data_IF_009563857846
#
_entry.id   IF_009563857846
#
_cell.length_a   1.000
_cell.length_b   1.000
_cell.length_c   1.000
_cell.angle_alpha   90.00
_cell.angle_beta   90.00
_cell.angle_gamma   90.00
#
_symmetry.space_group_name_H-M   'P 1'
#
loop_
_entity.id
_entity.type
_entity.pdbx_description
1 polymer ?
#
# COMPACT_ATOMS: atom_id res chain seq x y z
N UNK A 1 14.06 -25.05 -40.45
CA UNK A 1 14.29 -24.45 -39.21
C UNK A 1 14.64 -22.32 -39.65
N UNK A 2 15.51 -22.68 -40.61
CA UNK A 2 15.71 -20.71 -40.74
C UNK A 2 14.70 -20.12 -41.22
N UNK A 3 14.10 -20.74 -42.35
CA UNK A 3 12.66 -19.95 -42.81
C UNK A 3 11.48 -19.57 -41.75
N UNK A 4 11.34 -20.54 -40.32
CA UNK A 4 10.54 -20.50 -39.54
C UNK A 4 10.84 -18.87 -38.78
N UNK A 5 12.57 -19.22 -38.59
CA UNK A 5 12.88 -18.04 -37.73
C UNK A 5 12.69 -16.95 -38.38
N UNK A 6 13.03 -16.71 -39.06
CA UNK A 6 12.74 -15.28 -40.11
C UNK A 6 11.68 -14.93 -39.99
N UNK A 7 10.31 -15.77 -40.35
CA UNK A 7 9.08 -15.47 -40.75
C UNK A 7 8.87 -14.86 -39.26
N UNK A 8 9.10 -16.03 -37.83
CA UNK A 8 8.81 -15.10 -36.40
C UNK A 8 9.27 -13.87 -36.18
N UNK A 9 10.58 -14.04 -36.60
CA UNK A 9 11.11 -12.53 -36.50
C UNK A 9 10.55 -11.41 -37.04
N UNK A 10 9.84 -11.67 -38.24
CA UNK A 10 9.47 -10.59 -39.03
C UNK A 10 8.26 -10.06 -38.42
N UNK A 11 7.25 -11.20 -37.98
CA UNK A 11 5.97 -10.88 -37.31
C UNK A 11 5.67 -10.21 -36.20
N UNK A 12 7.07 -10.89 -35.07
CA UNK A 12 7.36 -9.81 -33.81
C UNK A 12 7.92 -8.66 -33.91
N UNK A 13 8.31 -8.35 -34.86
CA UNK A 13 9.34 -7.42 -35.04
C UNK A 13 8.79 -5.92 -35.82
N UNK A 14 7.75 -6.26 -36.92
CA UNK A 14 6.93 -5.27 -37.38
C UNK A 14 5.11 -5.65 -37.23
N UNK A 15 4.93 -6.51 -36.55
CA UNK A 15 3.26 -6.92 -36.35
C UNK A 15 3.25 -6.63 -34.81
N UNK A 16 3.67 -7.20 -34.03
CA UNK A 16 3.39 -6.82 -32.52
C UNK A 16 4.11 -6.25 -32.03
N UNK A 17 5.93 -5.14 -32.05
CA UNK A 17 6.17 -4.49 -31.62
C UNK A 17 5.30 -3.16 -31.69
N UNK A 18 5.05 -2.65 -32.54
CA UNK A 18 4.27 -1.09 -32.68
C UNK A 18 3.22 -1.27 -31.37
N UNK A 19 2.55 -2.78 -31.86
CA UNK A 19 1.33 -2.87 -30.84
C UNK A 19 1.65 -2.57 -29.48
N UNK A 20 2.47 -3.36 -28.99
CA UNK A 20 2.90 -3.45 -27.52
C UNK A 20 3.76 -2.17 -27.14
N UNK A 21 4.08 -1.46 -27.78
CA UNK A 21 4.91 -0.38 -27.63
C UNK A 21 3.77 0.86 -27.35
N UNK A 22 2.74 0.88 -28.31
CA UNK A 22 1.61 1.85 -28.35
C UNK A 22 0.60 1.48 -27.76
N UNK A 23 0.57 0.68 -26.90
CA UNK A 23 -0.48 -0.04 -26.29
C UNK A 23 -0.27 0.97 -24.49
N UNK A 24 -1.75 0.59 -24.10
CA UNK A 24 -1.96 1.36 -23.69
C UNK A 24 -1.08 0.84 -22.00
N UNK A 25 -0.81 -0.19 -21.20
CA UNK A 25 -0.19 -0.84 -20.30
C UNK A 25 1.35 -0.65 -20.73
N UNK A 26 1.74 -0.70 -21.28
CA UNK A 26 3.62 -0.15 -21.85
C UNK A 26 3.46 1.47 -21.64
N UNK A 27 2.22 2.55 -22.20
CA UNK A 27 2.33 4.03 -22.08
C UNK A 27 2.06 4.15 -20.76
N UNK A 28 1.25 3.71 -20.06
CA UNK A 28 1.01 4.08 -18.71
C UNK A 28 2.33 3.50 -17.44
N UNK A 29 2.97 2.12 -17.45
CA UNK A 29 3.99 1.73 -16.84
C UNK A 29 4.90 2.95 -17.75
N UNK A 30 5.46 3.33 -18.80
CA UNK A 30 6.50 4.43 -18.82
C UNK A 30 6.46 5.95 -18.54
N UNK A 31 4.61 6.06 -18.41
CA UNK A 31 4.01 7.49 -17.59
C UNK A 31 4.17 6.90 -16.23
N UNK A 32 4.35 6.24 -15.11
CA UNK A 32 4.47 5.94 -13.90
C UNK A 32 6.06 6.19 -13.62
N UNK A 33 7.07 5.89 -14.65
CA UNK A 33 8.30 5.77 -14.64
C UNK A 33 8.82 7.14 -14.62
N UNK A 34 8.07 8.23 -15.59
CA UNK A 34 8.54 9.71 -15.01
C UNK A 34 7.88 10.64 -14.45
N UNK A 35 6.35 10.35 -13.77
CA UNK A 35 5.63 10.85 -13.13
C UNK A 35 5.11 10.51 -11.56
N UNK A 36 5.32 8.96 -11.68
CA UNK A 36 4.98 8.79 -10.45
C UNK A 36 5.81 7.91 -9.50
N UNK A 37 7.22 8.67 -9.44
CA UNK A 37 7.86 8.22 -8.77
C UNK A 37 8.33 7.59 -7.51
N UNK A 38 7.11 8.52 -6.61
CA UNK A 38 6.63 8.14 -5.04
C UNK A 38 6.05 6.88 -5.11
N UNK A 39 5.15 6.94 -6.00
CA UNK A 39 4.12 5.95 -5.86
C UNK A 39 5.00 4.60 -6.12
N UNK A 40 5.80 4.55 -7.30
CA UNK A 40 7.22 3.10 -7.51
C UNK A 40 8.34 3.31 -6.79
N UNK A 41 8.33 4.10 -5.40
CA UNK A 41 9.37 3.80 -4.77
C UNK A 41 8.74 2.74 -3.79
N UNK A 42 7.59 3.15 -3.39
CA UNK A 42 7.02 1.79 -2.49
C UNK A 42 6.35 0.29 -3.03
N UNK A 43 6.42 0.56 -4.62
CA UNK A 43 7.16 -0.86 -5.04
C UNK A 43 8.16 -1.29 -4.87
N UNK A 44 9.31 -0.81 -5.29
CA UNK A 44 10.35 -0.95 -5.27
C UNK A 44 11.03 -1.40 -3.58
N UNK A 45 10.54 -0.69 -2.68
CA UNK A 45 10.42 -0.86 -1.10
C UNK A 45 9.60 -2.50 -0.75
N UNK A 46 8.62 -2.60 -0.88
CA UNK A 46 8.19 -4.44 -1.18
C UNK A 46 9.31 -4.84 -1.83
N UNK A 47 8.90 -4.76 -2.99
CA UNK A 47 10.50 -5.69 -3.97
C UNK A 47 11.35 -6.14 -3.11
N UNK A 48 12.33 -5.32 -2.46
CA UNK A 48 13.72 -5.12 -2.42
C UNK A 48 13.28 -6.07 -1.21
N UNK A 49 12.54 -5.56 -0.16
CA UNK A 49 12.32 -6.60 1.02
C UNK A 49 11.55 -8.09 0.74
N UNK A 50 11.00 -8.35 -0.16
CA UNK A 50 10.38 -9.86 -0.71
C UNK A 50 11.46 -10.39 -1.10
N UNK A 51 12.20 -10.08 -2.07
CA UNK A 51 13.61 -10.34 -2.32
C UNK A 51 14.72 -10.52 -1.40
N UNK A 52 14.39 -10.22 -0.35
CA UNK A 52 15.53 -10.21 0.80
C UNK A 52 16.67 -9.46 0.47
N UNK A 53 16.73 -8.30 -0.30
CA UNK A 53 17.47 -7.41 -0.51
C UNK A 53 17.69 -5.95 0.49
N UNK A 54 16.50 -6.47 1.29
CA UNK A 54 17.06 -5.14 2.16
C UNK A 54 16.16 -5.74 3.50
N UNK A 55 16.68 -5.17 4.79
CA UNK A 55 16.56 -5.46 6.19
C UNK A 55 16.85 -6.93 6.53
N UNK A 56 17.28 -7.92 5.82
CA UNK A 56 17.93 -9.40 6.22
C UNK A 56 18.56 -9.16 7.98
N UNK A 57 19.51 -8.45 7.92
CA UNK A 57 20.01 -8.23 9.65
C UNK A 57 19.22 -8.45 10.47
N UNK A 58 17.90 -7.61 10.39
CA UNK A 58 17.41 -7.25 11.39
C UNK A 58 15.62 -7.97 10.90
N UNK A 59 15.48 -9.02 10.11
CA UNK A 59 14.39 -9.95 9.71
C UNK A 59 13.60 -9.26 9.26
N UNK A 60 13.34 -8.62 8.57
CA UNK A 60 12.55 -7.70 7.84
C UNK A 60 11.05 -8.58 6.62
N UNK A 61 12.31 -9.67 6.13
CA UNK A 61 11.80 -10.19 5.21
C UNK A 61 10.86 -11.52 5.72
N UNK A 62 11.31 -11.91 6.86
CA UNK A 62 10.31 -13.00 7.30
C UNK A 62 9.33 -12.41 7.91
N UNK A 63 9.15 -11.28 7.90
CA UNK A 63 7.66 -11.01 8.50
C UNK A 63 6.57 -11.09 7.50
N UNK A 64 6.97 -11.09 6.61
CA UNK A 64 6.63 -10.64 4.61
C UNK A 64 6.20 -12.37 4.18
N UNK A 65 7.44 -12.96 4.51
CA UNK A 65 7.65 -14.45 3.63
C UNK A 65 7.02 -15.34 4.90
N UNK A 66 7.05 -14.97 5.79
CA UNK A 66 6.35 -16.24 6.89
C UNK A 66 5.82 -15.44 7.85
N UNK A 67 4.10 -15.04 7.76
CA UNK A 67 3.83 -14.31 8.54
C UNK A 67 3.24 -14.79 9.55
N UNK A 68 3.60 -14.57 11.02
CA UNK A 68 2.52 -14.47 12.51
C UNK A 68 1.82 -14.11 12.23
N UNK A 69 0.45 -15.06 12.83
CA UNK A 69 -0.87 -14.60 13.07
C UNK A 69 -0.97 -15.47 14.51
N UNK A 70 -1.49 -14.55 15.72
CA UNK A 70 -1.79 -15.65 16.91
C UNK A 70 -0.72 -16.57 17.08
N UNK A 71 0.85 -16.28 16.88
CA UNK A 71 1.91 -18.15 17.36
C UNK A 71 2.03 -18.00 16.40
N UNK A 72 0.97 -18.46 15.16
CA UNK A 72 1.29 -19.86 14.37
C UNK A 72 1.57 -19.02 12.42
N UNK A 73 2.07 -19.75 11.88
CA UNK A 73 2.26 -19.44 10.31
C UNK A 73 1.41 -20.51 9.79
N UNK A 74 0.06 -20.28 9.25
CA UNK A 74 -1.00 -20.93 8.38
C UNK A 74 -1.83 -20.35 7.61
N UNK A 75 -2.99 -20.49 6.96
CA UNK A 75 -3.83 -19.73 6.02
C UNK A 75 -4.22 -19.07 6.50
N UNK A 76 -4.54 -18.57 7.53
CA UNK A 76 -5.06 -17.35 8.40
C UNK A 76 -4.35 -15.73 8.46
N UNK A 77 -2.88 -16.16 9.01
CA UNK A 77 -1.29 -15.57 8.49
C UNK A 77 -1.30 -14.62 7.31
N UNK A 78 -1.12 -16.05 6.10
CA UNK A 78 -1.03 -15.64 5.14
C UNK A 78 -2.39 -14.72 4.63
N UNK A 79 -3.25 -15.18 5.00
CA UNK A 79 -4.82 -14.85 4.14
C UNK A 79 -4.80 -13.03 4.67
N UNK A 80 -4.58 -13.12 5.94
CA UNK A 80 -4.50 -11.29 6.50
C UNK A 80 -3.02 -10.73 5.49
N UNK A 81 -2.18 -11.58 5.73
CA UNK A 81 -1.06 -10.51 4.69
C UNK A 81 -1.67 -10.54 3.52
N UNK A 82 -2.19 -11.36 2.71
CA UNK A 82 -2.62 -11.33 0.96
C UNK A 82 -3.79 -9.78 1.36
N UNK A 83 -4.42 -10.01 1.84
CA UNK A 83 -5.82 -9.29 2.45
C UNK A 83 -5.00 -7.71 1.97
N UNK A 84 -4.12 -7.16 3.15
CA UNK A 84 -3.50 -5.99 3.13
C UNK A 84 -3.10 -5.71 1.80
N UNK A 85 -1.63 -6.83 1.15
CA UNK A 85 -1.48 -6.44 -0.09
C UNK A 85 -2.40 -6.22 -1.42
N UNK A 86 -3.62 -6.65 -1.11
CA UNK A 86 -4.92 -6.60 -1.68
C UNK A 86 -5.30 -5.11 -1.56
N UNK A 87 -5.34 -4.59 -0.75
CA UNK A 87 -5.24 -3.39 -0.47
C UNK A 87 -4.51 -2.22 -0.84
N UNK A 88 -3.05 -2.55 -0.44
CA UNK A 88 -2.40 -1.81 -0.92
C UNK A 88 -2.15 -1.66 -2.49
N UNK A 89 -2.46 -2.83 -3.33
CA UNK A 89 -2.59 -2.63 -4.39
C UNK A 89 -3.30 -1.95 -5.23
N UNK A 90 -5.21 -1.95 -4.63
CA UNK A 90 -5.94 -1.38 -5.18
C UNK A 90 -5.85 -0.07 -4.93
N UNK A 91 -5.35 0.57 -3.77
CA UNK A 91 -5.05 1.67 -3.03
C UNK A 91 -4.46 2.25 -4.39
N UNK A 92 -2.71 1.64 -4.90
CA UNK A 92 -2.39 2.42 -6.01
C UNK A 92 -2.93 2.25 -7.26
N UNK A 93 -3.77 1.64 -7.92
CA UNK A 93 -4.10 1.24 -8.95
C UNK A 93 -5.58 2.98 -8.92
N UNK A 94 -6.38 2.97 -7.42
CA UNK A 94 -7.02 4.36 -7.39
C UNK A 94 -6.09 5.48 -7.54
N UNK A 95 -5.05 5.34 -6.95
CA UNK A 95 -4.50 6.73 -6.66
C UNK A 95 -3.82 7.24 -7.75
N UNK A 96 -3.38 6.06 -8.56
CA UNK A 96 -2.47 6.23 -10.14
C UNK A 96 -3.83 6.76 -11.31
N UNK A 97 -5.16 6.15 -11.21
CA UNK A 97 -6.70 6.69 -11.83
C UNK A 97 -6.47 7.85 -11.61
N UNK A 98 -6.84 8.18 -10.15
CA UNK A 98 -6.74 10.06 -9.80
C UNK A 98 -5.89 10.47 -10.52
N UNK A 99 -4.54 10.39 -10.52
CA UNK A 99 -3.71 11.06 -10.89
C UNK A 99 -3.16 11.11 -12.16
N UNK A 100 -3.37 10.48 -13.27
CA UNK A 100 -3.15 9.66 -14.44
C UNK A 100 -4.16 9.78 -15.80
N UNK A 101 -5.56 9.39 -15.30
CA UNK A 101 -6.62 9.33 -15.94
C UNK A 101 -7.18 10.20 -16.93
N UNK A 102 -6.76 11.73 -16.14
CA UNK A 102 -6.97 13.16 -16.84
C UNK A 102 -6.02 13.26 -18.28
N UNK A 103 -4.64 12.29 -18.14
CA UNK A 103 -3.94 12.40 -19.70
C UNK A 103 -4.36 11.25 -20.56
N UNK A 104 -5.20 10.74 -20.18
CA UNK A 104 -5.60 9.40 -21.24
C UNK A 104 -6.96 9.40 -21.24
N UNK A 105 -7.34 10.32 -22.16
CA UNK A 105 -8.76 11.54 -22.18
C UNK A 105 -9.68 9.60 -22.52
N UNK A 106 -9.00 9.42 -23.32
CA UNK A 106 -10.12 8.17 -23.85
C UNK A 106 -10.49 7.00 -23.01
N UNK A 107 -9.76 6.99 -21.55
CA UNK A 107 -10.25 6.44 -20.47
C UNK A 107 -11.70 6.12 -20.81
N UNK A 108 -12.33 7.58 -19.86
CA UNK A 108 -13.10 8.25 -19.79
C UNK A 108 -14.45 7.36 -20.87
N UNK A 109 -13.89 8.06 -22.01
CA UNK A 109 -14.79 7.21 -23.22
C UNK A 109 -15.28 5.45 -23.42
N UNK A 110 -14.90 4.83 -22.62
CA UNK A 110 -15.10 3.39 -22.43
C UNK A 110 -15.53 3.24 -21.57
N UNK A 111 -16.71 2.00 -21.54
CA UNK A 111 -17.61 1.61 -20.58
C UNK A 111 -16.61 1.01 -19.05
N UNK A 112 -17.22 1.14 -18.20
CA UNK A 112 -16.11 0.81 -17.08
C UNK A 112 -15.23 1.56 -17.41
N UNK A 113 -14.70 2.61 -17.07
CA UNK A 113 -13.05 3.42 -16.78
C UNK A 113 -12.51 2.71 -16.36
N UNK A 114 -12.65 2.96 -15.16
CA UNK A 114 -12.05 2.41 -13.80
C UNK A 114 -11.11 0.92 -14.33
N UNK A 115 -12.09 0.18 -14.38
CA UNK A 115 -12.00 -0.87 -15.16
C UNK A 115 -10.71 -1.81 -16.12
N UNK A 116 -10.74 -0.52 -16.84
CA UNK A 116 -9.88 -0.95 -18.06
C UNK A 116 -8.99 -0.41 -17.61
N UNK A 117 -8.99 1.11 -17.16
CA UNK A 117 -7.54 1.64 -16.08
C UNK A 117 -6.49 1.26 -15.35
N UNK A 118 -7.17 0.14 -14.76
CA UNK A 118 -7.12 -1.22 -13.51
C UNK A 118 -6.23 -1.77 -13.96
N UNK A 119 -7.21 -2.53 -15.10
CA UNK A 119 -6.18 -3.80 -15.93
C UNK A 119 -4.89 -3.24 -16.44
N UNK A 120 -4.57 -1.90 -17.31
CA UNK A 120 -3.92 -2.06 -17.93
C UNK A 120 -2.76 -1.31 -17.19
N UNK A 121 -2.81 -1.04 -15.55
CA UNK A 121 -2.21 -0.50 -14.96
C UNK A 121 -1.87 -1.73 -13.71
N UNK A 122 -1.98 -2.42 -14.02
CA UNK A 122 -1.39 -4.61 -13.49
C UNK A 122 -0.24 -4.65 -13.93
N UNK A 123 0.51 -4.32 -14.87
CA UNK A 123 1.93 -5.21 -14.80
C UNK A 123 2.93 -5.11 -13.77
N UNK A 124 3.16 -3.55 -12.85
CA UNK A 124 4.10 -4.09 -12.03
C UNK A 124 3.37 -4.54 -10.19
N UNK A 125 1.88 -4.35 -10.21
CA UNK A 125 1.58 -5.06 -9.08
C UNK A 125 1.71 -6.85 -9.17
N UNK A 126 1.61 -6.99 -10.59
CA UNK A 126 1.42 -8.38 -10.89
C UNK A 126 2.83 -9.07 -10.57
N UNK A 127 3.50 -8.56 -11.61
CA UNK A 127 5.55 -8.91 -11.44
C UNK A 127 5.23 -9.20 -9.95
N UNK A 128 5.62 -8.00 -9.02
CA UNK A 128 6.12 -8.02 -7.59
C UNK A 128 4.73 -9.02 -6.93
N UNK A 129 4.32 -9.20 -6.88
CA UNK A 129 2.98 -10.19 -6.46
C UNK A 129 3.69 -11.90 -6.76
N UNK A 130 4.09 -11.64 -8.08
CA UNK A 130 4.14 -12.97 -8.89
C UNK A 130 5.88 -13.11 -8.06
N UNK A 131 6.68 -12.05 -7.86
CA UNK A 131 7.84 -12.51 -7.28
C UNK A 131 7.74 -12.53 -5.80
N UNK A 132 6.66 -12.36 -5.06
CA UNK A 132 6.66 -12.92 -3.64
C UNK A 132 6.06 -13.40 -3.93
N UNK A 133 4.85 -14.31 -4.34
CA UNK A 133 4.74 -15.85 -4.20
C UNK A 133 5.86 -17.02 -4.04
N UNK A 134 6.87 -16.54 -5.30
CA UNK A 134 8.10 -17.22 -5.66
C UNK A 134 8.61 -16.88 -4.45
N UNK A 135 9.22 -15.97 -4.20
CA UNK A 135 10.09 -16.16 -2.57
C UNK A 135 9.75 -16.63 -1.64
N UNK A 136 8.31 -16.65 -0.93
CA UNK A 136 7.85 -17.43 -0.34
C UNK A 136 7.78 -18.90 -0.46
N UNK A 137 7.57 -18.94 -1.79
CA UNK A 137 7.66 -20.63 -1.78
C UNK A 137 9.07 -21.57 -1.47
N UNK A 138 10.15 -20.27 -1.80
CA UNK A 138 11.39 -20.66 -1.71
C UNK A 138 12.06 -20.70 -0.69
N UNK A 139 11.75 -19.70 0.20
CA UNK A 139 11.66 -19.85 2.07
C UNK A 139 11.17 -20.41 2.54
N UNK A 140 10.13 -21.25 2.49
CA UNK A 140 9.14 -21.97 3.34
C UNK A 140 10.07 -23.64 2.85
N UNK A 141 10.58 -23.89 1.21
CA UNK A 141 10.77 -24.92 1.42
C UNK A 141 12.45 -25.10 2.07
N UNK A 142 13.30 -24.14 1.86
CA UNK A 142 14.73 -24.21 2.04
C UNK A 142 14.95 -23.48 3.39
N UNK A 143 14.03 -22.64 4.22
CA UNK A 143 14.25 -22.61 5.91
C UNK A 143 13.61 -23.58 7.05
N UNK A 144 12.18 -23.20 6.51
CA UNK A 144 11.21 -24.30 7.26
C UNK A 144 11.14 -25.65 6.95
N UNK A 145 11.33 -26.41 6.13
CA UNK A 145 11.19 -27.56 5.83
C UNK A 145 9.86 -28.14 5.68
N UNK A 146 9.03 -27.00 5.84
CA UNK A 146 7.47 -27.44 5.67
C UNK A 146 6.90 -28.71 4.85
N UNK A 147 6.17 -29.21 5.13
CA UNK A 147 5.10 -30.16 4.01
C UNK A 147 4.74 -29.55 2.99
N UNK A 148 4.79 -30.18 1.52
CA UNK A 148 4.25 -29.10 0.38
C UNK A 148 2.52 -29.06 0.58
N UNK A 149 2.27 -29.58 1.09
CA UNK A 149 0.71 -29.16 1.40
C UNK A 149 0.14 -28.14 2.53
N UNK A 150 1.36 -27.91 3.48
CA UNK A 150 1.27 -26.84 4.45
C UNK A 150 1.35 -25.52 3.72
N UNK A 151 3.02 -25.24 2.47
CA UNK A 151 2.95 -24.46 1.86
C UNK A 151 1.64 -24.08 0.67
N UNK A 152 1.26 -25.02 0.32
CA UNK A 152 0.20 -24.46 -0.59
C UNK A 152 -0.84 -24.30 0.07
N UNK A 153 -1.22 -24.68 1.10
CA UNK A 153 -2.49 -23.84 1.81
C UNK A 153 -1.97 -22.15 2.19
N UNK A 154 -0.47 -22.33 2.55
CA UNK A 154 -0.15 -20.75 3.05
C UNK A 154 -0.37 -19.82 1.83
N UNK A 155 0.25 -20.21 0.59
CA UNK A 155 0.03 -19.23 -0.57
C UNK A 155 -1.35 -19.26 -0.91
N UNK A 156 -2.18 -20.60 -0.90
CA UNK A 156 -3.75 -20.44 -0.98
C UNK A 156 -4.35 -19.65 -0.14
N UNK A 157 -4.02 -19.26 0.87
CA UNK A 157 -4.28 -18.14 2.14
C UNK A 157 -4.28 -16.73 1.51
N UNK A 158 -2.26 -16.39 1.14
CA UNK A 158 -1.88 -15.17 0.54
C UNK A 158 -2.98 -14.88 -0.47
N UNK A 159 -3.11 -15.82 -1.48
CA UNK A 159 -3.73 -15.42 -2.75
C UNK A 159 -5.02 -15.25 -3.18
N UNK A 160 -5.96 -16.12 -1.85
CA UNK A 160 -7.90 -15.73 -1.67
C UNK A 160 -7.36 -14.33 -0.83
N UNK A 161 -7.13 -14.15 0.08
CA UNK A 161 -6.70 -12.62 0.87
C UNK A 161 -6.30 -11.38 -0.23
N UNK A 162 -5.37 -11.58 -0.62
CA UNK A 162 -5.54 -10.90 -2.23
C UNK A 162 -6.91 -10.46 -3.08
N UNK A 163 -7.25 -11.86 -3.74
CA UNK A 163 -8.37 -11.61 -4.97
C UNK A 163 -9.45 -11.08 -3.52
N UNK A 164 -10.13 -11.44 -2.42
CA UNK A 164 -11.17 -10.79 -1.84
C UNK A 164 -10.86 -9.69 -1.75
N UNK A 165 -10.05 -8.78 -1.27
CA UNK A 165 -9.48 -7.72 -0.59
C UNK A 165 -9.76 -6.41 -2.03
N UNK A 166 -9.14 -7.58 -3.08
CA UNK A 166 -9.39 -6.84 -4.64
C UNK A 166 -11.01 -6.53 -5.10
N UNK A 167 -11.25 -7.77 -4.85
CA UNK A 167 -12.95 -7.71 -5.39
C UNK A 167 -13.86 -6.38 -4.70
N UNK A 168 -13.53 -6.58 -2.85
CA UNK A 168 -13.94 -5.82 -2.43
C UNK A 168 -13.93 -3.90 -2.72
N UNK A 169 -12.99 -3.86 -2.83
CA UNK A 169 -12.60 -2.66 -3.19
C UNK A 169 -12.69 -2.21 -4.43
N UNK A 170 -12.75 -3.66 -5.62
CA UNK A 170 -13.44 -3.39 -6.81
C UNK A 170 -14.83 -3.19 -7.01
N UNK A 171 -15.68 -4.10 -6.09
CA UNK A 171 -17.33 -4.01 -5.76
C UNK A 171 -17.63 -2.43 -5.93
N UNK A 172 -17.02 -1.97 -4.59
CA UNK A 172 -17.07 -0.86 -4.10
C UNK A 172 -17.21 0.73 -4.79
N UNK A 173 -16.23 0.12 -5.70
CA UNK A 173 -15.73 1.59 -6.69
C UNK A 173 -17.01 1.40 -8.19
N UNK A 174 -16.62 0.42 -8.78
CA UNK A 174 -17.63 0.27 -9.55
C UNK A 174 -19.44 0.27 -9.26
N UNK A 175 -20.01 0.31 -7.98
CA UNK A 175 -21.21 0.50 -7.75
C UNK A 175 -20.94 1.88 -7.74
N UNK A 176 -20.29 2.55 -7.03
CA UNK A 176 -20.56 3.72 -6.66
C UNK A 176 -19.96 4.73 -7.86
N UNK A 177 -19.72 4.59 -9.25
CA UNK A 177 -19.11 5.15 -10.55
C UNK A 177 -20.28 4.96 -11.21
N UNK A 178 -20.99 6.18 -11.52
CA UNK A 178 -21.80 6.37 -12.23
C UNK A 178 -20.76 6.67 -14.40
N UNK A 179 -21.19 5.46 -15.37
CA UNK A 179 -21.18 5.62 -16.24
C UNK A 179 -21.03 6.36 -16.89
N UNK A 180 -20.42 7.19 -17.82
CA UNK A 180 -20.88 8.31 -18.84
C UNK A 180 -21.99 8.30 -19.45
N UNK A 181 -22.38 6.91 -19.89
CA UNK A 181 -23.99 6.66 -20.19
C UNK A 181 -24.98 6.96 -19.61
N UNK A 182 -24.74 6.66 -18.17
CA UNK A 182 -25.80 7.04 -17.11
C UNK A 182 -26.19 8.09 -16.76
N UNK A 183 -24.99 9.17 -17.18
CA UNK A 183 -24.91 10.32 -16.73
C UNK A 183 -25.67 11.50 -17.95
N UNK A 184 -25.02 11.00 -19.18
CA UNK A 184 -25.78 11.46 -20.30
C UNK A 184 -26.90 11.41 -20.39
N UNK A 185 -27.46 9.79 -20.04
CA UNK A 185 -28.93 9.28 -19.99
C UNK A 185 -29.66 10.31 -19.11
N UNK A 186 -29.39 10.94 -18.11
CA UNK A 186 -30.00 11.46 -16.75
C UNK A 186 -29.79 12.90 -17.23
N UNK A 187 -28.81 13.26 -17.72
CA UNK A 187 -29.17 14.73 -18.42
C UNK A 187 -29.59 14.75 -19.82
N UNK A 188 -29.94 14.16 -20.41
CA UNK A 188 -31.11 14.14 -21.49
C UNK A 188 -32.56 14.56 -20.72
N UNK A 189 -32.92 13.45 -19.80
CA UNK A 189 -33.89 13.25 -19.08
C UNK A 189 -33.99 14.61 -18.48
N UNK A 190 -32.96 15.20 -17.52
CA UNK A 190 -33.22 16.91 -17.15
C UNK A 190 -32.79 17.64 -17.97
N UNK A 191 -32.21 17.78 -19.10
CA UNK A 191 -32.56 18.77 -20.05
C UNK A 191 -33.80 19.09 -21.01
N UNK A 192 -34.80 17.56 -20.55
CA UNK A 192 -36.28 17.93 -21.41
C UNK A 192 -37.04 18.65 -20.68
N UNK A 193 -36.13 18.80 -19.12
CA UNK A 193 -37.30 19.36 -17.97
C UNK A 193 -36.88 20.85 -17.27
N UNK A 194 -35.85 21.54 -17.95
CA UNK A 194 -35.72 23.16 -17.44
C UNK A 194 -34.49 23.48 -18.48
N UNK A 195 -35.08 24.60 -18.98
CA UNK A 195 -34.38 25.51 -19.85
C UNK A 195 -33.51 26.48 -19.16
N UNK A 196 -32.49 27.11 -19.90
CA UNK A 196 -31.00 28.01 -19.54
C UNK A 196 -30.73 28.50 -18.12
N UNK A 197 -29.28 28.00 -17.89
CA UNK A 197 -28.80 29.16 -17.15
C UNK A 197 -27.31 29.03 -17.25
N UNK A 198 -26.74 30.20 -16.78
CA UNK A 198 -25.60 30.74 -16.77
C UNK A 198 -24.11 29.58 -17.55
N UNK A 199 -23.09 29.88 -18.25
CA UNK A 199 -21.78 29.60 -18.12
C UNK A 199 -21.09 30.30 -17.30
N UNK A 200 -20.38 29.87 -15.89
CA UNK A 200 -19.54 30.19 -15.13
C UNK A 200 -18.51 29.56 -15.91
N UNK A 201 -17.24 30.53 -15.09
CA UNK A 201 -16.09 30.22 -16.16
C UNK A 201 -15.53 28.40 -15.74
N UNK A 202 -15.43 27.70 -16.66
CA UNK A 202 -14.86 26.48 -17.06
C UNK A 202 -13.64 26.74 -17.70
N UNK A 203 -13.18 27.85 -18.25
CA UNK A 203 -11.91 27.96 -19.02
C UNK A 203 -10.90 28.09 -18.65
N UNK A 204 -10.61 28.18 -17.31
CA UNK A 204 -8.94 28.29 -16.48
C UNK A 204 -8.72 26.43 -16.55
N UNK A 205 -9.80 25.44 -16.68
CA UNK A 205 -8.98 24.23 -16.05
C UNK A 205 -9.49 23.46 -17.60
N UNK A 206 -9.47 23.99 -18.68
CA UNK A 206 -9.74 22.99 -20.35
C UNK A 206 -8.34 23.22 -20.43
N UNK A 207 -7.95 24.27 -20.08
CA UNK A 207 -6.04 25.27 -20.68
C UNK A 207 -5.14 24.20 -20.25
N UNK A 208 -4.99 23.14 -19.06
CA UNK A 208 -4.13 22.66 -18.59
C UNK A 208 -4.10 20.52 -19.12
N UNK A 209 -5.31 20.22 -19.93
CA UNK A 209 -5.77 19.18 -20.69
C UNK A 209 -5.51 19.25 -22.13
N UNK A 210 -4.95 20.76 -22.46
CA UNK A 210 -4.75 21.02 -23.87
C UNK A 210 -2.97 19.93 -24.53
N UNK A 211 -2.28 19.26 -23.67
CA UNK A 211 -1.17 18.76 -23.98
C UNK A 211 -0.69 17.14 -23.99
N UNK A 212 -1.72 16.54 -23.54
CA UNK A 212 -1.09 15.03 -23.29
C UNK A 212 -1.45 14.55 -24.54
N UNK A 213 0.01 14.47 -26.00
CA UNK A 213 -0.19 13.83 -26.88
C UNK A 213 0.61 12.24 -26.72
N UNK A 214 0.00 11.49 -25.47
CA UNK A 214 0.29 10.32 -25.55
C UNK A 214 -0.41 10.07 -26.31
N UNK A 215 0.05 9.38 -27.22
CA UNK A 215 -0.05 8.32 -28.75
C UNK A 215 -0.35 6.85 -27.43
N UNK A 216 -1.77 6.36 -27.77
CA UNK A 216 -2.32 5.24 -27.06
C UNK A 216 -3.19 4.54 -28.40
N UNK A 217 -2.86 3.33 -28.85
CA UNK A 217 -3.10 3.04 -30.20
C UNK A 217 -4.10 1.45 -29.77
N UNK A 218 -3.58 1.23 -28.92
CA UNK A 218 -4.53 -0.61 -28.20
C UNK A 218 -4.61 -0.67 -26.83
N UNK A 219 -5.57 -0.93 -26.12
CA UNK A 219 -5.89 -1.60 -24.94
C UNK A 219 -6.39 -2.63 -24.78
N UNK A 220 -6.06 -2.91 -23.30
CA UNK A 220 -6.32 -4.48 -23.05
C UNK A 220 -7.95 -4.37 -22.59
N UNK A 221 -9.14 -5.03 -23.35
CA UNK A 221 -10.38 -5.30 -22.50
C UNK A 221 -10.07 -6.13 -21.79
N UNK A 222 -11.61 -6.32 -20.75
CA UNK A 222 -11.69 -7.08 -19.92
C UNK A 222 -11.47 -8.47 -20.17
N UNK A 223 -10.95 -9.44 -21.06
CA UNK A 223 -11.14 -10.42 -21.44
C UNK A 223 -9.54 -10.61 -21.55
N UNK A 224 -8.83 -9.57 -21.65
CA UNK A 224 -7.15 -9.78 -21.76
C UNK A 224 -6.95 -9.31 -23.44
N UNK A 225 -7.89 -8.79 -23.75
CA UNK A 225 -7.93 -9.25 -25.59
C UNK A 225 -7.14 -7.83 -25.51
N UNK A 226 -6.26 -7.52 -26.67
CA UNK A 226 -5.62 -6.03 -27.15
C UNK A 226 -6.73 -5.67 -28.43
N UNK A 227 -7.39 -4.51 -27.83
CA UNK A 227 -8.56 -3.74 -28.93
C UNK A 227 -8.10 -2.73 -29.24
N UNK A 228 -7.92 -1.95 -30.62
CA UNK A 228 -7.61 -1.23 -31.22
C UNK A 228 -8.82 0.08 -30.33
N UNK A 229 -7.99 1.00 -30.70
CA UNK A 229 -8.52 2.35 -29.58
C UNK A 229 -9.03 3.03 -31.29
N UNK A 230 -10.73 2.93 -30.81
CA UNK A 230 -11.35 3.98 -32.15
C UNK A 230 -11.83 5.57 -32.02
N UNK A 231 -10.94 5.96 -32.69
CA UNK A 231 -11.07 7.48 -32.61
C UNK A 231 -11.76 7.82 -33.11
N UNK A 232 -12.95 8.05 -33.12
CA UNK A 232 -14.15 9.01 -34.43
C UNK A 232 -15.22 9.59 -34.00
N UNK A 233 -15.28 9.92 -31.75
CA UNK A 233 -16.74 10.84 -31.69
C UNK A 233 -16.22 12.19 -31.37
N UNK A 234 -16.62 13.21 -31.22
CA UNK A 234 -16.30 14.29 -31.42
C UNK A 234 -16.99 14.39 -29.62
N UNK A 235 -16.68 13.76 -28.57
CA UNK A 235 -17.18 14.19 -27.66
C UNK A 235 -17.07 15.29 -27.17
N UNK A 236 -18.19 16.09 -26.30
CA UNK A 236 -17.90 17.09 -25.29
C UNK A 236 -17.11 17.12 -24.03
N UNK A 237 -15.56 17.92 -24.24
CA UNK A 237 -14.98 17.70 -22.81
C UNK A 237 -15.12 17.73 -21.79
N UNK A 238 -16.35 18.60 -21.40
CA UNK A 238 -16.87 18.88 -20.14
C UNK A 238 -17.62 17.81 -19.51
N UNK A 239 -18.31 16.84 -19.99
CA UNK A 239 -18.73 15.56 -19.97
C UNK A 239 -17.76 14.71 -19.70
N UNK A 240 -16.40 14.39 -20.23
CA UNK A 240 -15.54 13.78 -19.58
C UNK A 240 -15.30 14.03 -18.18
N UNK A 241 -14.71 15.48 -18.30
CA UNK A 241 -14.09 16.29 -17.27
C UNK A 241 -15.05 15.78 -15.70
N UNK A 242 -16.23 15.79 -16.20
CA UNK A 242 -17.19 15.43 -14.53
C UNK A 242 -17.19 14.15 -14.55
N UNK A 243 -16.74 13.30 -15.47
CA UNK A 243 -17.18 11.65 -15.08
C UNK A 243 -15.30 11.38 -13.69
N UNK A 244 -14.81 12.46 -14.06
CA UNK A 244 -13.52 12.06 -13.63
C UNK A 244 -13.52 12.89 -12.02
N UNK A 245 -14.38 13.97 -12.27
CA UNK A 245 -14.65 14.22 -10.71
C UNK A 245 -14.83 13.65 -9.80
N UNK A 246 -16.50 13.09 -10.22
CA UNK A 246 -17.14 11.90 -9.67
C UNK A 246 -16.13 10.95 -9.21
N UNK A 247 -15.14 10.12 -9.75
CA UNK A 247 -14.91 9.41 -9.53
C UNK A 247 -13.51 9.66 -8.18
N UNK A 248 -12.70 10.55 -8.55
CA UNK A 248 -12.32 11.48 -7.67
C UNK A 248 -12.91 11.13 -6.10
N UNK A 249 -13.79 11.69 -6.09
CA UNK A 249 -14.94 11.89 -4.67
C UNK A 249 -14.99 10.38 -4.17
N UNK A 250 -15.40 9.20 -5.00
CA UNK A 250 -15.64 8.15 -4.64
C UNK A 250 -14.21 7.65 -4.35
N UNK A 251 -13.12 7.59 -4.62
CA UNK A 251 -11.68 7.47 -4.29
C UNK A 251 -11.27 7.90 -2.90
N UNK A 252 -11.70 9.27 -3.18
CA UNK A 252 -11.28 9.79 -1.33
C UNK A 252 -12.27 8.95 -0.50
N UNK A 253 -13.40 8.87 -0.49
CA UNK A 253 -14.34 7.67 0.58
C UNK A 253 -13.81 6.83 0.74
N UNK A 254 -13.38 6.18 -0.02
CA UNK A 254 -12.73 4.76 0.24
C UNK A 254 -11.33 5.22 1.17
N UNK A 255 -10.04 5.98 0.35
CA UNK A 255 -9.13 6.57 1.32
C UNK A 255 -9.37 6.43 2.57
N UNK A 256 -10.64 7.23 3.30
CA UNK A 256 -11.16 8.00 4.23
C UNK A 256 -11.65 6.49 5.71
N UNK A 257 -12.37 5.34 4.05
CA UNK A 257 -12.72 4.20 5.06
C UNK A 257 -11.57 3.29 5.26
N UNK A 258 -10.79 3.28 4.22
CA UNK A 258 -9.37 2.26 4.65
C UNK A 258 -8.97 2.90 5.65
N UNK A 259 -8.53 4.40 5.77
CA UNK A 259 -7.81 4.94 6.77
C UNK A 259 -8.72 4.85 8.65
N UNK A 260 -9.52 5.21 8.43
CA UNK A 260 -11.22 4.58 9.42
C UNK A 260 -10.77 3.12 9.95
N UNK A 261 -10.76 2.39 9.06
CA UNK A 261 -10.69 0.90 9.11
C UNK A 261 -9.48 0.29 10.18
N UNK A 262 -8.45 0.84 9.53
CA UNK A 262 -6.60 1.13 10.31
C UNK A 262 -6.74 1.35 11.77
N UNK A 263 -7.43 2.68 11.68
CA UNK A 263 -7.51 3.64 13.12
C UNK A 263 -7.98 2.43 13.91
N UNK A 264 -9.48 1.78 13.90
CA UNK A 264 -10.33 1.55 14.11
C UNK A 264 -9.65 -0.27 14.52
N UNK A 265 -8.64 -0.52 13.64
CA UNK A 265 -7.97 -2.12 13.91
C UNK A 265 -7.17 -1.54 15.51
N UNK A 266 -6.03 -0.84 14.59
CA UNK A 266 -5.24 -0.13 15.90
C UNK A 266 -5.99 -0.01 17.28
N UNK A 267 -7.18 0.67 17.53
CA UNK A 267 -8.10 0.61 18.97
C UNK A 267 -7.93 -0.93 19.73
N UNK A 268 -8.02 -1.93 18.60
CA UNK A 268 -8.56 -2.75 18.96
C UNK A 268 -7.50 -4.12 19.51
N UNK A 269 -6.13 -3.48 19.06
CA UNK A 269 -5.15 -4.30 18.95
C UNK A 269 -4.82 -4.99 20.59
N UNK A 270 -5.68 -4.64 21.66
CA UNK A 270 -5.03 -5.36 23.28
C UNK A 270 -6.03 -6.71 22.73
N UNK A 271 -7.02 -7.13 21.74
CA UNK A 271 -7.73 -8.50 21.38
C UNK A 271 -6.98 -9.25 20.54
N UNK A 272 -6.90 -10.09 20.90
CA UNK A 272 -5.64 -11.53 20.21
C UNK A 272 -6.58 -11.62 18.57
N UNK A 273 -7.82 -11.06 18.15
CA UNK A 273 -8.36 -11.10 17.12
C UNK A 273 -7.71 -10.09 16.30
N UNK A 274 -7.51 -8.98 16.80
CA UNK A 274 -7.11 -7.75 15.44
C UNK A 274 -5.70 -7.76 16.04
N UNK A 275 -5.01 -8.33 16.32
CA UNK A 275 -3.74 -8.19 16.62
C UNK A 275 -2.95 -8.89 14.99
N UNK A 276 -3.22 -8.54 13.78
CA UNK A 276 -2.49 -8.92 12.37
C UNK A 276 -1.26 -9.07 12.28
N UNK A 277 -0.69 -9.60 11.44
CA UNK A 277 0.82 -9.79 11.32
C UNK A 277 1.55 -8.47 11.34
N UNK A 278 3.27 -8.92 11.69
CA UNK A 278 4.05 -7.37 11.54
C UNK A 278 3.69 -6.88 10.09
N UNK A 279 4.20 -7.94 9.04
CA UNK A 279 4.25 -7.13 7.61
C UNK A 279 3.19 -6.65 7.22
N UNK A 280 1.96 -7.19 7.49
CA UNK A 280 0.28 -6.46 7.16
C UNK A 280 0.37 -5.17 7.59
N UNK A 281 0.74 -5.15 8.94
CA UNK A 281 1.00 -3.74 9.50
C UNK A 281 1.80 -3.07 8.74
N UNK A 282 2.97 -3.10 7.93
CA UNK A 282 4.00 -2.68 7.41
C UNK A 282 3.10 -2.19 5.87
N UNK A 283 2.61 -2.87 5.71
CA UNK A 283 1.51 -2.60 4.02
C UNK A 283 0.32 -2.29 4.56
N UNK A 284 0.21 -2.18 5.80
CA UNK A 284 -1.00 -0.56 5.45
C UNK A 284 -0.72 0.50 5.80
N UNK A 285 0.67 0.50 6.67
CA UNK A 285 1.51 1.95 6.53
C UNK A 285 1.53 2.50 5.66
N UNK A 286 2.33 1.59 4.47
CA UNK A 286 2.45 1.97 3.25
C UNK A 286 1.68 2.12 2.56
N UNK A 287 0.08 1.88 2.37
CA UNK A 287 -1.03 2.19 1.77
C UNK A 287 -1.56 3.46 2.30
N UNK A 288 -0.77 3.53 3.69
CA UNK A 288 -1.44 5.18 4.35
C UNK A 288 -0.43 6.30 3.49
N UNK A 289 0.82 5.82 3.28
CA UNK A 289 1.46 6.63 3.12
C UNK A 289 1.65 6.92 1.50
N UNK A 290 0.96 5.81 0.83
CA UNK A 290 0.36 5.89 -0.76
C UNK A 290 -0.87 6.53 -1.37
N UNK A 291 -1.49 6.47 -0.10
CA UNK A 291 -2.73 7.75 -0.16
C UNK A 291 -2.50 8.74 -0.29
N UNK A 292 -1.37 9.14 1.17
CA UNK A 292 -1.09 10.60 1.50
C UNK A 292 -0.03 11.10 0.44
N UNK A 293 1.06 10.71 -0.33
CA UNK A 293 1.38 10.62 -1.49
C UNK A 293 0.85 11.08 -2.99
N UNK A 294 -0.08 10.15 -3.13
CA UNK A 294 -1.02 10.91 -4.05
C UNK A 294 -2.15 12.14 -3.81
N UNK A 295 -2.74 12.36 -2.71
CA UNK A 295 -3.04 13.05 -2.46
C UNK A 295 -2.29 15.14 -2.27
N UNK A 296 -1.05 14.72 -2.15
CA UNK A 296 0.21 15.61 -2.63
C UNK A 296 0.41 15.94 -3.24
N UNK A 297 0.60 15.15 -4.20
CA UNK A 297 0.98 15.17 -5.85
C UNK A 297 -0.40 15.34 -6.66
N UNK A 298 -1.60 15.26 -6.16
CA UNK A 298 -3.00 16.24 -6.85
C UNK A 298 -2.82 17.45 -6.34
N UNK A 299 -2.66 17.82 -5.37
CA UNK A 299 -2.64 19.24 -4.63
C UNK A 299 -1.76 20.11 -5.16
N UNK A 300 -0.50 19.92 -5.17
CA UNK A 300 0.73 20.49 -4.99
C UNK A 300 1.22 20.19 -6.94
N UNK A 301 0.71 19.46 -7.66
CA UNK A 301 1.18 19.09 -9.16
C UNK A 301 2.62 19.25 -9.09
N UNK A 302 2.74 20.58 -10.19
CA UNK A 302 5.02 20.40 -10.61
C UNK A 302 5.59 20.65 -9.24
N UNK A 303 4.57 21.30 -8.41
CA UNK A 303 5.56 21.85 -7.04
C UNK A 303 5.62 20.56 -5.75
N UNK A 304 5.19 19.07 -6.25
CA UNK A 304 5.08 18.54 -4.93
C UNK A 304 6.69 18.81 -4.30
N UNK A 305 7.98 18.51 -5.55
CA UNK A 305 9.32 18.03 -5.11
C UNK A 305 9.15 19.46 -4.15
N UNK A 306 9.44 20.35 -4.92
CA UNK A 306 9.52 21.67 -3.44
C UNK A 306 8.91 21.68 -2.37
N UNK A 307 7.56 20.77 -2.30
CA UNK A 307 6.77 21.50 -1.12
C UNK A 307 7.13 20.53 -0.51
N UNK A 308 7.51 19.32 -0.53
CA UNK A 308 8.42 17.91 0.01
C UNK A 308 9.34 18.64 0.91
N UNK A 309 10.20 18.93 0.16
CA UNK A 309 11.67 19.41 0.35
C UNK A 309 11.27 20.33 1.53
N UNK A 310 10.26 21.59 1.29
CA UNK A 310 9.98 22.37 2.42
C UNK A 310 9.61 21.72 3.29
N UNK A 311 8.62 20.87 3.60
CA UNK A 311 7.95 20.13 5.01
C UNK A 311 8.83 19.96 5.51
N UNK A 312 10.17 18.75 4.90
CA UNK A 312 11.16 18.32 5.77
C UNK A 312 12.24 19.38 6.31
N UNK A 313 12.66 20.34 5.76
CA UNK A 313 12.99 21.69 6.13
C UNK A 313 12.22 22.38 7.30
N UNK A 314 11.09 22.43 7.14
CA UNK A 314 10.24 23.15 8.40
C UNK A 314 9.87 22.13 9.63
N UNK A 315 9.84 20.87 9.13
CA UNK A 315 9.69 19.23 10.09
C UNK A 315 11.50 19.56 11.03
N UNK A 316 12.31 19.87 10.22
CA UNK A 316 13.46 19.83 11.09
C UNK A 316 14.00 20.77 11.68
N UNK A 317 13.19 22.13 11.76
CA UNK A 317 13.33 23.50 12.47
C UNK A 317 12.61 23.43 13.45
N UNK A 318 11.31 22.59 13.20
CA UNK A 318 10.24 22.48 14.51
C UNK A 318 10.61 21.74 15.32
N UNK A 319 11.39 20.05 15.02
CA UNK A 319 12.41 19.35 16.25
C UNK A 319 13.27 20.14 16.34
N UNK A 320 14.16 20.95 16.00
CA UNK A 320 14.97 21.62 16.48
C UNK A 320 14.62 22.39 17.79
N UNK A 321 13.52 23.38 17.46
CA UNK A 321 12.76 24.21 18.66
C UNK A 321 11.87 23.39 19.35
N UNK A 322 12.27 21.66 19.24
CA UNK A 322 11.53 21.15 20.72
C UNK A 322 9.79 21.14 20.21
N UNK A 323 9.17 21.75 19.25
CA UNK A 323 7.48 22.18 19.24
C UNK A 323 7.09 20.33 19.24
N UNK A 324 7.75 19.85 18.54
CA UNK A 324 7.84 18.07 17.89
C UNK A 324 8.50 16.81 19.04
N UNK A 325 9.13 17.81 19.76
CA UNK A 325 9.71 16.48 20.57
C UNK A 325 8.65 16.18 21.56
N UNK A 326 8.20 15.10 22.03
CA UNK A 326 7.90 14.45 23.08
C UNK A 326 8.83 13.95 23.98
N UNK A 327 9.15 14.10 25.07
CA UNK A 327 9.80 13.45 26.54
C UNK A 327 9.08 12.14 26.16
N UNK A 328 9.49 11.45 26.41
CA UNK A 328 9.10 10.10 26.50
C UNK A 328 9.64 9.29 28.04
N UNK A 329 8.52 9.57 28.56
CA UNK A 329 9.02 9.08 30.47
C UNK A 329 8.66 7.73 30.34
N UNK A 330 10.01 7.34 31.13
CA UNK A 330 9.81 5.69 31.38
C UNK A 330 9.00 5.55 32.41
N UNK A 331 8.25 4.55 31.94
CA UNK A 331 6.77 4.14 33.28
C UNK A 331 7.07 4.29 34.54
N UNK A 332 6.89 4.85 35.58
CA UNK A 332 7.28 4.39 37.36
C UNK A 332 8.32 5.03 37.61
N UNK A 333 8.62 6.14 36.81
CA UNK A 333 9.69 7.31 37.54
C UNK A 333 9.46 8.27 37.62
N UNK A 334 9.94 9.41 38.92
CA UNK A 334 9.07 10.51 38.86
C UNK A 334 9.79 11.78 38.65
N UNK A 335 9.38 12.34 37.05
CA UNK A 335 9.61 13.26 36.51
C UNK A 335 9.70 14.49 37.03
N UNK A 336 8.62 15.08 37.86
CA UNK A 336 8.64 16.17 38.11
C UNK A 336 9.56 16.95 39.64
N UNK A 337 10.78 15.98 40.09
CA UNK A 337 12.06 16.18 40.40
C UNK A 337 12.98 17.01 40.07
N UNK A 338 14.11 17.67 40.64
CA UNK A 338 14.85 17.83 40.20
C UNK A 338 15.51 16.49 39.36
N UNK A 339 16.01 17.47 38.07
CA UNK A 339 16.68 16.21 37.04
C UNK A 339 18.26 15.64 38.23
N UNK A 340 18.16 14.56 37.74
CA UNK A 340 19.67 13.75 38.18
C UNK A 340 20.86 13.84 38.16
N UNK A 341 21.93 14.08 38.85
CA UNK A 341 23.19 14.60 37.67
C UNK A 341 23.72 13.49 36.48
N UNK A 342 23.95 13.75 35.26
CA UNK A 342 24.87 12.60 34.84
C UNK A 342 26.29 12.98 34.57
N UNK A 343 26.53 12.39 35.25
CA UNK A 343 28.13 12.55 35.47
C UNK A 343 28.85 10.73 35.46
N UNK A 344 29.38 10.37 34.44
CA UNK A 344 30.56 9.54 34.57
C UNK A 344 30.76 9.02 36.27
N UNK A 345 31.40 9.78 37.03
CA UNK A 345 31.76 10.17 38.34
C UNK A 345 30.15 9.47 39.26
N UNK A 346 29.29 10.09 38.95
CA UNK A 346 28.15 9.57 39.63
C UNK A 346 27.38 8.20 39.12
N UNK A 347 27.58 8.18 37.93
CA UNK A 347 27.68 6.77 37.35
C UNK A 347 28.37 5.30 37.80
N UNK A 348 29.28 5.78 38.13
CA UNK A 348 30.46 5.00 38.84
C UNK A 348 29.87 4.66 39.88
N UNK A 349 30.01 5.38 40.66
CA UNK A 349 29.43 5.90 42.25
C UNK A 349 28.09 5.28 42.31
N UNK A 350 27.20 4.88 41.29
CA UNK A 350 25.78 4.00 41.85
C UNK A 350 26.34 2.62 41.41
N UNK A 351 26.98 2.31 39.91
CA UNK A 351 27.93 0.94 39.78
C UNK A 351 28.54 0.48 40.57
N UNK A 352 28.10 0.11 42.81
CA UNK A 352 28.65 -0.71 43.28
C UNK A 352 27.80 -1.90 43.45
N UNK A 353 28.91 -3.11 44.10
CA UNK A 353 27.97 -4.46 43.92
C UNK A 353 27.30 -4.43 44.80
N UNK A 354 27.08 -3.46 45.80
CA UNK A 354 25.99 -3.53 47.12
C UNK A 354 24.87 -2.89 46.38
N UNK A 355 24.34 -2.13 45.44
CA UNK A 355 22.99 -2.04 44.84
C UNK A 355 22.72 -2.92 43.94
N UNK A 356 23.64 -3.91 43.34
CA UNK A 356 23.72 -4.71 42.25
C UNK A 356 22.93 -5.97 42.92
N UNK A 357 23.64 -6.26 44.01
CA UNK A 357 22.97 -7.29 44.98
C UNK A 357 21.75 -6.70 45.29
N UNK A 358 21.24 -5.83 45.81
CA UNK A 358 19.89 -5.34 46.69
C UNK A 358 18.99 -5.06 45.33
N UNK A 359 19.46 -5.11 44.50
CA UNK A 359 18.43 -4.94 42.61
C UNK A 359 18.19 -6.16 42.63
N UNK A 360 19.38 -6.96 42.89
CA UNK A 360 18.81 -8.77 42.46
C UNK A 360 17.97 -9.35 43.48
N UNK A 361 18.07 -9.10 44.55
CA UNK A 361 16.99 -9.45 45.79
C UNK A 361 15.73 -9.10 45.32
N UNK A 362 15.69 -7.96 45.08
CA UNK A 362 14.16 -6.89 44.94
C UNK A 362 13.59 -7.43 43.73
N UNK A 363 14.59 -7.53 42.45
CA UNK A 363 13.87 -8.15 41.27
C UNK A 363 13.88 -9.73 41.54
N UNK A 364 14.50 -10.32 42.35
CA UNK A 364 14.11 -11.83 42.63
C UNK A 364 13.03 -11.81 43.45
N UNK A 365 12.38 -11.23 44.28
CA UNK A 365 11.55 -10.95 44.98
C UNK A 365 10.00 -10.82 43.92
N UNK A 366 10.41 -9.83 42.77
CA UNK A 366 9.18 -9.36 42.18
C UNK A 366 8.69 -10.75 40.94
N UNK A 367 10.35 -11.52 40.42
CA UNK A 367 9.80 -12.85 40.30
C UNK A 367 9.12 -13.65 40.70
N UNK A 368 9.41 -13.87 41.93
CA UNK A 368 8.33 -14.90 42.97
C UNK A 368 7.19 -14.57 42.95
N UNK A 369 7.16 -13.34 43.37
CA UNK A 369 5.67 -12.43 43.31
C UNK A 369 4.82 -12.85 41.67
N UNK A 370 5.57 -12.46 40.85
CA UNK A 370 4.68 -12.65 39.45
C UNK A 370 4.68 -14.00 39.10
N UNK A 371 5.29 -15.37 39.56
CA UNK A 371 5.33 -16.55 39.29
C UNK A 371 4.13 -17.04 40.20
N UNK A 372 4.00 -16.69 41.43
CA UNK A 372 3.13 -16.89 42.18
C UNK A 372 1.31 -16.52 41.49
N UNK A 373 1.49 -15.28 41.23
CA UNK A 373 0.11 -14.68 40.14
C UNK A 373 0.14 -15.08 39.14
N UNK A 374 0.85 -15.74 38.27
CA UNK A 374 1.10 -16.58 37.30
C UNK A 374 0.96 -17.76 37.34
N UNK A 375 1.02 -18.96 38.46
CA UNK A 375 0.81 -19.80 38.59
C UNK A 375 -0.75 -20.22 39.05
N UNK A 376 -1.18 -18.62 39.75
CA UNK A 376 -2.68 -18.76 40.29
C UNK A 376 -3.61 -18.08 38.83
N UNK A 377 -3.38 -18.04 37.31
CA UNK A 377 -4.36 -17.84 36.41
C UNK A 377 -4.06 -19.00 35.46
N UNK A 378 -2.41 -19.50 35.43
CA UNK A 378 -1.79 -20.27 33.99
C UNK A 378 -2.14 -21.86 34.69
N UNK A 379 -2.44 -22.19 35.39
CA UNK A 379 -2.04 -23.73 35.88
C UNK A 379 -0.96 -24.12 36.67
N UNK A 380 -0.71 -25.75 36.85
CA UNK A 380 0.52 -25.83 37.24
C UNK A 380 1.69 -26.39 36.57
N UNK A 381 1.54 -25.74 35.24
CA UNK A 381 2.35 -26.75 34.06
C UNK A 381 3.29 -25.88 33.58
N UNK A 382 4.46 -25.25 34.04
CA UNK A 382 5.53 -24.65 34.02
C UNK A 382 6.67 -25.26 34.65
N UNK A 383 7.85 -25.30 33.32
CA UNK A 383 8.95 -26.16 34.03
C UNK A 383 9.96 -24.78 34.97
N UNK A 384 10.67 -25.47 35.59
CA UNK A 384 11.29 -24.57 36.73
C UNK A 384 12.47 -24.25 35.70
N UNK A 385 12.43 -22.89 36.02
CA UNK A 385 13.92 -21.82 35.49
C UNK A 385 14.78 -22.32 36.47
N UNK A 386 15.41 -23.76 36.00
CA UNK A 386 16.89 -24.23 36.20
C UNK A 386 17.79 -22.84 36.15
N UNK A 387 18.41 -22.00 37.16
CA UNK A 387 19.08 -20.86 37.21
C UNK A 387 20.46 -21.75 36.81
N UNK A 388 20.79 -21.92 35.64
CA UNK A 388 22.19 -22.51 34.86
C UNK A 388 23.53 -21.17 35.89
N UNK A 389 24.08 -21.59 36.98
CA UNK A 389 24.99 -20.39 37.08
C UNK A 389 25.90 -20.20 36.12
N UNK A 390 25.89 -18.77 34.84
CA UNK A 390 27.41 -18.91 34.31
C UNK A 390 28.39 -18.15 35.22
#
# INVERSE_FOLDING_TARGET
>A
MKKTYAAWRRFLGQWLWPRLAYSFPVQLLMYNLRRNQILLLLWVLLFAIVTEQLGTSIGIPSLFLDPEYRNRVDFWSCFLMGFTWGIFTMSYHIVAYILDAPQFSFTGLLRRPFTKFWLNNSPIPVVVTLVYVYNMIEYQRAYEQNIPAEVMARVAGLLVGLVLASLLVYWYFVSTNQDIFKMLAKQVDRRLRRTRIMRVNVLSRIQDSRRSNIRVEYYLDGHFRLKPLVNNAPYDRQAILRVFDQNHLNAVIIQLTVFGLVLLLGTLRDYPAFQIPAGASFILLLTIMLMFAGALSYWFRGWTVTMFIAAILLLNILMREQYLTADYEAYGLDYQGPKAEYSLRRVKALSRDEYYKEDKKITLMALENWKARAVGRLGPTWPEAQMVPR
#
